data_IF_104215809092
#
_entry.id   IF_104215809092
#
_cell.length_a   1.000
_cell.length_b   1.000
_cell.length_c   1.000
_cell.angle_alpha   90.00
_cell.angle_beta   90.00
_cell.angle_gamma   90.00
#
_symmetry.space_group_name_H-M   'P 1'
#
loop_
_entity.id
_entity.type
_entity.pdbx_description
1 polymer ?
#
# COMPACT_ATOMS: atom_id res chain seq x y z
N UNK A 1 1.46 -4.53 -12.86
CA UNK A 1 1.23 -3.72 -13.34
C UNK A 1 1.67 -3.53 -15.46
N UNK A 2 1.04 -3.35 -15.98
CA UNK A 2 1.41 -2.81 -17.17
C UNK A 2 1.30 -1.12 -17.50
N UNK A 3 2.68 -0.33 -17.64
CA UNK A 3 3.18 0.62 -18.20
C UNK A 3 3.61 0.67 -19.64
N UNK A 4 2.91 1.44 -20.17
CA UNK A 4 3.16 1.89 -21.73
C UNK A 4 3.06 0.67 -22.77
N UNK A 5 2.75 -0.61 -22.42
CA UNK A 5 2.63 -1.95 -22.81
C UNK A 5 3.80 -2.24 -22.38
N UNK A 6 4.43 -2.59 -21.46
CA UNK A 6 5.37 -3.14 -20.67
C UNK A 6 5.21 -3.52 -19.17
N UNK A 7 5.33 -4.95 -19.17
CA UNK A 7 4.66 -5.37 -17.93
C UNK A 7 5.91 -5.21 -16.39
N UNK A 8 5.31 -5.16 -15.39
CA UNK A 8 6.16 -5.10 -14.37
C UNK A 8 5.92 -4.90 -13.16
N UNK A 9 7.06 -4.56 -12.28
CA UNK A 9 6.85 -4.56 -10.88
C UNK A 9 6.89 -2.75 -11.28
N UNK A 10 5.28 -1.85 -9.97
CA UNK A 10 5.41 -0.57 -10.18
C UNK A 10 6.04 -0.80 -8.64
N UNK A 11 7.28 0.34 -8.00
CA UNK A 11 7.36 0.65 -6.59
C UNK A 11 7.36 1.97 -6.58
N UNK A 12 6.65 2.53 -5.70
CA UNK A 12 6.66 3.85 -5.23
C UNK A 12 6.79 4.09 -3.77
N UNK A 13 8.22 5.22 -3.37
CA UNK A 13 7.81 5.19 -2.13
C UNK A 13 8.24 7.13 -1.82
N UNK A 14 8.26 7.68 -1.08
CA UNK A 14 8.33 8.90 -0.23
C UNK A 14 9.65 8.92 0.59
N UNK A 15 10.35 9.66 0.67
CA UNK A 15 11.30 10.02 0.66
C UNK A 15 11.46 11.79 1.15
N UNK A 16 12.40 11.91 2.24
CA UNK A 16 12.75 13.33 2.70
C UNK A 16 14.52 13.29 2.20
N UNK A 17 14.61 14.90 1.79
CA UNK A 17 16.33 15.31 1.48
C UNK A 17 16.05 16.86 2.32
N UNK A 18 16.98 17.53 2.43
CA UNK A 18 17.39 18.70 2.45
C UNK A 18 16.83 19.58 1.24
N UNK A 19 16.46 20.83 1.89
CA UNK A 19 16.07 21.53 0.67
C UNK A 19 16.82 22.83 0.53
N UNK A 20 18.15 23.05 1.46
CA UNK A 20 19.09 23.47 1.79
C UNK A 20 20.17 22.42 1.55
N UNK A 21 20.89 22.05 1.06
CA UNK A 21 21.87 20.84 1.02
C UNK A 21 23.21 21.45 1.53
N UNK A 22 23.31 22.70 1.93
CA UNK A 22 24.58 23.07 2.97
C UNK A 22 23.57 22.99 4.55
N UNK A 23 22.50 22.54 4.69
CA UNK A 23 22.22 22.00 6.10
C UNK A 23 22.43 20.58 6.00
N UNK A 24 23.05 19.92 5.27
CA UNK A 24 24.00 18.55 6.07
C UNK A 24 25.20 18.75 6.50
N UNK A 25 25.85 20.24 6.56
CA UNK A 25 26.62 20.06 7.41
C UNK A 25 26.36 20.35 9.33
N UNK A 26 25.29 20.92 9.14
CA UNK A 26 24.65 20.70 10.48
C UNK A 26 24.94 19.49 11.22
N UNK A 27 24.90 18.30 10.78
CA UNK A 27 24.96 16.63 11.29
C UNK A 27 23.51 16.76 12.09
N UNK A 28 22.81 17.14 11.72
CA UNK A 28 21.38 16.68 11.68
C UNK A 28 21.18 15.90 10.68
N UNK A 29 20.27 13.85 11.21
CA UNK A 29 20.18 13.54 10.58
C UNK A 29 18.60 13.34 10.44
N UNK A 30 18.21 13.61 9.22
CA UNK A 30 17.12 13.53 8.75
C UNK A 30 16.22 12.26 8.31
N UNK A 31 17.20 10.58 8.46
CA UNK A 31 16.53 9.66 8.48
C UNK A 31 15.91 8.88 9.63
N UNK A 32 16.57 9.99 10.93
CA UNK A 32 16.17 9.28 12.02
C UNK A 32 14.17 9.92 12.28
N UNK A 33 14.11 10.61 11.41
CA UNK A 33 12.97 10.88 11.59
C UNK A 33 11.55 10.37 11.64
N UNK A 34 10.75 10.36 12.53
CA UNK A 34 9.24 9.43 12.25
C UNK A 34 8.53 9.44 11.13
N UNK A 35 8.14 8.77 10.26
CA UNK A 35 7.28 8.61 9.43
C UNK A 35 5.93 8.55 10.09
N UNK A 36 5.13 8.36 11.42
CA UNK A 36 4.76 8.18 12.01
C UNK A 36 3.94 9.33 12.79
N UNK A 37 5.46 10.65 13.43
CA UNK A 37 4.71 11.49 13.99
C UNK A 37 4.93 12.59 13.45
N UNK A 38 4.23 13.74 13.38
CA UNK A 38 4.49 15.07 13.30
C UNK A 38 4.89 15.52 14.26
N UNK A 39 6.89 15.68 13.64
CA UNK A 39 7.92 16.41 13.75
C UNK A 39 7.84 17.57 13.22
N UNK A 40 8.35 18.76 14.05
CA UNK A 40 8.84 19.81 13.58
C UNK A 40 10.24 20.01 13.07
N UNK A 41 10.38 19.83 12.09
CA UNK A 41 12.05 19.25 11.87
C UNK A 41 13.04 20.66 11.73
N UNK A 42 13.98 20.29 12.17
CA UNK A 42 15.19 21.36 12.88
C UNK A 42 15.64 21.98 11.44
N UNK A 43 15.17 21.43 10.22
CA UNK A 43 16.03 22.46 9.15
C UNK A 43 14.72 22.27 7.77
N UNK A 44 14.79 23.25 7.27
CA UNK A 44 13.55 22.60 6.25
C UNK A 44 13.87 21.57 5.16
N UNK A 45 12.62 20.94 5.19
CA UNK A 45 12.59 19.60 4.22
C UNK A 45 11.94 19.36 2.84
N UNK A 46 12.70 18.61 2.21
CA UNK A 46 11.73 18.53 0.97
C UNK A 46 11.89 17.42 0.69
N UNK A 47 10.13 17.46 0.40
CA UNK A 47 10.06 15.79 0.17
C UNK A 47 9.77 15.26 -1.91
N UNK A 48 9.91 14.05 -1.58
CA UNK A 48 10.06 13.10 -3.01
C UNK A 48 9.32 12.13 -2.84
N UNK A 49 7.94 12.17 -3.38
CA UNK A 49 7.63 10.79 -4.26
C UNK A 49 8.06 10.21 -5.37
N UNK A 50 8.74 9.41 -5.54
CA UNK A 50 9.46 8.18 -6.75
C UNK A 50 8.63 7.21 -7.06
N UNK A 51 8.24 6.88 -8.09
CA UNK A 51 8.10 6.03 -8.53
C UNK A 51 9.02 4.93 -9.85
N UNK A 52 9.03 3.77 -9.87
CA UNK A 52 9.67 2.89 -10.42
C UNK A 52 9.43 1.86 -10.88
N UNK A 53 9.76 1.92 -11.99
CA UNK A 53 8.92 0.58 -13.01
C UNK A 53 10.34 -0.55 -13.01
N UNK A 54 9.96 -1.87 -13.02
CA UNK A 54 11.44 -2.78 -12.76
C UNK A 54 10.21 -3.99 -14.38
N UNK A 55 10.61 -4.21 -16.01
CA UNK A 55 10.35 -4.60 -16.10
C UNK A 55 10.47 -6.29 -16.26
N UNK A 56 9.39 -6.97 -16.44
CA UNK A 56 9.65 -8.25 -16.04
C UNK A 56 10.30 -9.15 -16.88
N UNK A 57 10.56 -8.62 -18.15
CA UNK A 57 11.39 -9.24 -19.10
C UNK A 57 12.68 -8.99 -19.14
N UNK A 58 13.24 -7.88 -18.21
CA UNK A 58 14.34 -7.11 -17.97
C UNK A 58 15.02 -8.19 -16.85
N UNK A 59 13.96 -8.71 -16.09
CA UNK A 59 14.53 -9.40 -14.86
C UNK A 59 14.59 -10.54 -15.29
N UNK A 60 13.85 -11.22 -16.29
CA UNK A 60 14.32 -12.52 -16.92
C UNK A 60 15.36 -12.71 -17.71
N UNK A 61 16.05 -11.58 -18.35
CA UNK A 61 16.97 -11.38 -19.23
C UNK A 61 18.53 -11.47 -18.06
N UNK A 62 17.97 -11.09 -16.87
CA UNK A 62 18.97 -11.04 -15.81
C UNK A 62 18.99 -12.00 -14.88
N UNK A 63 18.24 -12.86 -14.81
CA UNK A 63 18.05 -14.09 -14.52
C UNK A 63 18.96 -15.60 -15.28
N UNK A 64 18.80 -15.01 -16.57
CA UNK A 64 19.39 -15.95 -17.80
C UNK A 64 20.89 -15.98 -17.30
N UNK A 65 21.64 -14.52 -16.88
CA UNK A 65 22.88 -15.00 -16.74
C UNK A 65 23.37 -15.68 -15.58
N UNK A 66 24.06 -16.78 -16.30
CA UNK A 66 25.03 -18.20 -15.69
C UNK A 66 26.33 -17.57 -14.53
N UNK A 67 26.42 -16.64 -14.49
CA UNK A 67 27.59 -15.65 -13.68
C UNK A 67 27.36 -15.76 -12.25
N UNK A 68 27.93 -15.79 -11.18
CA UNK A 68 27.91 -15.84 -9.72
C UNK A 68 27.24 -14.18 -9.92
N UNK A 69 26.51 -13.83 -9.13
CA UNK A 69 26.20 -12.71 -8.45
C UNK A 69 26.64 -12.44 -7.73
N UNK A 70 27.09 -10.65 -8.33
CA UNK A 70 28.03 -10.20 -7.57
C UNK A 70 29.18 -10.03 -8.22
N UNK A 71 29.56 -11.07 -9.00
CA UNK A 71 31.29 -11.48 -9.48
C UNK A 71 30.94 -10.19 -10.42
N UNK A 72 32.31 -9.74 -10.68
CA UNK A 72 32.63 -8.52 -11.82
C UNK A 72 32.32 -8.86 -13.14
N UNK A 73 32.24 -10.18 -13.29
CA UNK A 73 31.77 -10.84 -14.60
C UNK A 73 30.36 -10.66 -14.42
N UNK A 74 29.38 -10.81 -13.77
CA UNK A 74 28.50 -10.90 -13.53
C UNK A 74 28.18 -9.25 -13.63
N UNK A 75 28.86 -8.22 -12.67
CA UNK A 75 28.53 -6.66 -13.32
C UNK A 75 28.31 -6.30 -14.65
N UNK A 76 29.83 -6.83 -15.15
CA UNK A 76 30.41 -6.38 -16.64
C UNK A 76 29.14 -6.94 -17.61
N UNK A 77 28.49 -8.14 -17.12
CA UNK A 77 27.34 -8.70 -18.52
C UNK A 77 26.03 -8.23 -18.16
N UNK A 78 25.81 -7.45 -16.63
CA UNK A 78 24.79 -7.26 -16.69
C UNK A 78 24.31 -5.75 -17.14
N UNK A 79 25.65 -5.27 -16.86
CA UNK A 79 25.36 -3.52 -18.18
C UNK A 79 25.10 -3.44 -19.36
N UNK A 80 25.51 -5.07 -19.76
CA UNK A 80 24.95 -4.61 -21.46
C UNK A 80 23.53 -4.70 -22.01
N UNK A 81 22.68 -5.05 -20.56
CA UNK A 81 21.19 -5.18 -20.80
C UNK A 81 20.71 -3.67 -19.79
N UNK A 82 19.31 -3.62 -20.44
CA UNK A 82 18.79 -2.38 -19.87
C UNK A 82 18.99 -2.04 -18.46
N UNK A 83 18.89 -0.93 -18.05
CA UNK A 83 18.82 -0.83 -16.32
C UNK A 83 17.21 -1.18 -15.90
N UNK A 84 17.14 -2.65 -14.80
CA UNK A 84 15.79 -2.69 -14.42
C UNK A 84 15.23 -1.72 -13.93
N UNK A 85 15.63 -0.74 -12.91
CA UNK A 85 14.92 0.40 -12.57
C UNK A 85 14.85 1.44 -13.74
N UNK A 86 13.71 1.39 -14.32
CA UNK A 86 12.95 2.90 -14.80
C UNK A 86 12.52 3.76 -13.95
N UNK A 87 12.98 5.03 -13.79
CA UNK A 87 12.08 6.09 -12.96
C UNK A 87 11.34 6.61 -13.70
N UNK A 88 9.79 6.09 -13.75
CA UNK A 88 8.62 6.78 -14.43
C UNK A 88 8.59 7.94 -14.09
N UNK A 89 8.71 8.27 -12.59
CA UNK A 89 8.58 9.99 -11.97
C UNK A 89 8.98 10.45 -11.31
N UNK A 90 9.13 11.45 -10.70
CA UNK A 90 9.40 12.22 -9.53
C UNK A 90 8.41 13.18 -9.42
N UNK A 91 7.50 13.37 -7.90
CA UNK A 91 7.21 14.25 -7.53
C UNK A 91 8.23 15.06 -6.13
N UNK A 92 8.14 16.49 -6.71
CA UNK A 92 8.99 16.98 -5.28
C UNK A 92 7.89 18.45 -5.05
N UNK A 93 8.07 18.43 -3.64
CA UNK A 93 7.30 19.00 -2.77
C UNK A 93 8.23 19.67 -1.35
N UNK A 94 7.67 21.10 -1.35
CA UNK A 94 8.24 21.25 0.40
C UNK A 94 7.36 21.02 1.38
N UNK A 95 5.86 20.96 1.22
CA UNK A 95 4.84 19.96 1.89
C UNK A 95 5.10 18.72 2.39
N UNK A 96 5.39 17.82 3.43
CA UNK A 96 4.55 16.53 3.76
C UNK A 96 4.04 15.91 2.40
N UNK A 97 5.03 14.85 1.59
CA UNK A 97 3.90 14.11 0.98
C UNK A 97 3.68 12.32 1.61
N UNK A 98 2.71 11.86 1.90
CA UNK A 98 2.12 10.74 2.94
C UNK A 98 1.44 10.18 1.97
N UNK A 99 1.09 8.99 2.33
CA UNK A 99 0.25 7.93 2.00
C UNK A 99 0.07 7.69 0.38
N UNK A 100 0.96 7.12 0.17
CA UNK A 100 0.68 6.26 -1.60
C UNK A 100 -0.33 5.39 -1.52
N UNK A 101 -0.84 5.67 -2.93
CA UNK A 101 -1.72 4.33 -3.38
C UNK A 101 -1.22 4.38 -5.08
N UNK A 102 -0.43 2.73 -5.69
CA UNK A 102 -0.66 2.46 -6.95
C UNK A 102 -1.71 1.90 -7.30
N UNK A 103 -2.58 2.36 -8.36
CA UNK A 103 -3.60 1.09 -9.29
C UNK A 103 -3.75 1.74 -10.76
N UNK A 104 -5.03 0.85 -10.52
CA UNK A 104 -5.58 1.06 -12.49
C UNK A 104 -6.60 2.08 -11.59
N UNK A 105 -6.87 3.40 -12.86
CA UNK A 105 -7.87 4.07 -13.15
C UNK A 105 -7.72 4.40 -14.41
N UNK A 106 -9.21 4.72 -14.81
CA UNK A 106 -9.43 4.96 -16.24
C UNK A 106 -8.49 3.80 -17.24
N UNK A 107 -8.84 2.80 -16.86
CA UNK A 107 -7.85 2.03 -17.93
C UNK A 107 -6.10 1.72 -17.74
N UNK A 108 -5.71 3.10 -17.03
CA UNK A 108 -4.38 3.40 -17.11
C UNK A 108 -3.73 3.45 -15.70
N UNK A 109 -2.23 2.69 -15.65
CA UNK A 109 -1.96 2.89 -14.19
C UNK A 109 -1.50 4.34 -13.73
N UNK A 110 -1.76 4.63 -12.75
CA UNK A 110 -2.01 5.57 -11.52
C UNK A 110 -1.22 5.74 -10.44
N UNK A 111 -0.47 6.78 -10.43
CA UNK A 111 -0.37 7.02 -8.69
C UNK A 111 -1.28 7.93 -7.80
N UNK A 112 -1.50 8.30 -6.96
CA UNK A 112 -1.94 9.21 -6.08
C UNK A 112 -0.94 8.82 -4.42
N UNK A 113 -1.54 10.06 -4.56
CA UNK A 113 -0.51 10.44 -3.46
C UNK A 113 -0.88 12.18 -2.36
N UNK A 114 -0.87 11.79 -0.93
CA UNK A 114 -1.16 13.10 -0.70
C UNK A 114 -0.28 13.69 -0.27
N UNK A 115 -0.47 15.50 -0.28
CA UNK A 115 0.41 16.30 -0.07
C UNK A 115 -0.38 16.92 1.31
N UNK A 116 0.00 17.02 2.32
CA UNK A 116 -0.97 17.68 3.50
C UNK A 116 -1.38 19.45 3.14
N UNK A 117 -1.88 20.07 4.03
CA UNK A 117 -2.91 18.51 4.55
C UNK A 117 -4.30 18.22 4.00
N UNK A 118 -4.75 18.34 3.18
CA UNK A 118 -6.08 17.95 2.33
C UNK A 118 -5.97 17.73 1.15
N UNK A 119 -4.64 17.66 0.08
CA UNK A 119 -4.55 17.78 -1.54
C UNK A 119 -4.26 16.20 -1.09
N UNK A 120 -4.82 15.64 -2.87
CA UNK A 120 -4.42 14.09 -2.91
C UNK A 120 -3.67 14.85 -4.53
N UNK A 121 -2.21 14.39 -5.02
CA UNK A 121 -1.63 14.31 -6.24
C UNK A 121 -2.09 13.05 -6.70
N UNK A 122 -2.84 13.34 -8.23
CA UNK A 122 -3.04 12.03 -8.90
C UNK A 122 -2.02 12.29 -10.48
N UNK A 123 -1.85 11.14 -10.75
CA UNK A 123 -0.57 11.47 -11.92
C UNK A 123 -0.57 9.97 -12.88
N UNK A 124 -1.16 9.50 -14.17
CA UNK A 124 -1.35 9.27 -14.36
C UNK A 124 0.67 8.63 -14.82
N UNK A 125 1.10 7.33 -14.44
CA UNK A 125 2.39 6.99 -14.65
C UNK A 125 2.78 6.46 -16.27
N UNK A 126 1.93 6.46 -17.53
CA UNK A 126 2.09 6.31 -18.71
C UNK A 126 2.27 7.73 -19.72
N UNK A 127 2.07 8.94 -18.41
CA UNK A 127 1.99 10.39 -19.39
C UNK A 127 1.44 11.16 -18.51
N UNK A 128 1.44 12.65 -19.06
CA UNK A 128 0.48 13.65 -18.80
C UNK A 128 0.93 14.48 -17.75
N UNK A 129 0.77 15.49 -16.98
CA UNK A 129 0.59 16.58 -15.76
C UNK A 129 -0.17 16.21 -14.49
N UNK A 130 0.43 16.32 -13.41
CA UNK A 130 -0.47 16.14 -12.72
C UNK A 130 -1.84 16.94 -12.03
N UNK A 131 -2.33 15.76 -11.76
CA UNK A 131 -4.04 16.75 -11.51
C UNK A 131 -4.20 16.87 -9.70
N UNK A 132 -4.60 17.40 -9.05
CA UNK A 132 -4.56 17.81 -7.60
C UNK A 132 -5.79 18.12 -7.26
N UNK A 133 -6.52 17.07 -6.13
CA UNK A 133 -7.65 16.90 -5.73
C UNK A 133 -7.87 17.75 -4.23
N UNK A 134 -8.12 18.85 -4.46
CA UNK A 134 -8.79 19.45 -2.89
C UNK A 134 -9.85 19.21 -2.42
N UNK A 135 -9.45 18.03 -1.08
CA UNK A 135 -10.69 17.80 -0.57
C UNK A 135 -11.26 18.68 0.24
N UNK A 136 -12.80 19.55 0.18
CA UNK A 136 -13.34 20.29 0.73
C UNK A 136 -13.07 20.13 2.76
N UNK A 137 -12.93 20.26 3.79
CA UNK A 137 -13.19 20.06 4.92
C UNK A 137 -14.47 19.56 5.08
N UNK A 138 -14.49 18.45 6.64
CA UNK A 138 -16.14 17.90 6.68
C UNK A 138 -16.88 19.36 7.47
N UNK A 139 -17.78 19.50 6.81
CA UNK A 139 -18.58 20.62 7.16
C UNK A 139 -19.12 21.11 8.35
N UNK A 140 -19.58 19.94 9.55
CA UNK A 140 -19.85 20.05 11.02
C UNK A 140 -18.81 20.03 11.57
N UNK A 141 -17.45 20.45 11.31
CA UNK A 141 -15.84 20.95 12.05
C UNK A 141 -15.14 21.18 11.29
N UNK A 142 -15.57 22.16 10.39
CA UNK A 142 -15.15 23.06 9.54
C UNK A 142 -13.46 23.99 9.74
N UNK A 143 -13.61 24.56 11.18
CA UNK A 143 -12.53 25.08 11.59
C UNK A 143 -11.77 24.14 12.71
N UNK A 144 -11.93 23.40 12.65
CA UNK A 144 -10.97 22.10 13.09
C UNK A 144 -9.72 21.89 11.88
N UNK A 145 -9.12 20.88 12.91
CA UNK A 145 -7.48 20.96 11.74
C UNK A 145 -8.30 19.13 11.40
N UNK A 146 -7.55 19.11 10.18
CA UNK A 146 -8.07 17.80 9.24
C UNK A 146 -6.78 17.13 8.65
N UNK A 147 -6.47 15.93 8.16
CA UNK A 147 -5.26 15.01 8.06
C UNK A 147 -6.05 14.07 7.25
N UNK A 148 -5.83 14.19 6.52
CA UNK A 148 -5.79 12.66 5.48
C UNK A 148 -4.87 11.71 5.87
N UNK A 149 -5.00 10.91 6.78
CA UNK A 149 -4.52 9.29 7.30
C UNK A 149 -4.12 8.19 6.33
N UNK A 150 -4.69 7.93 5.58
CA UNK A 150 -4.96 6.76 4.37
C UNK A 150 -6.06 7.27 2.96
N UNK A 151 -4.96 6.50 1.80
CA UNK A 151 -6.02 6.56 0.60
C UNK A 151 -5.72 5.24 -0.11
N UNK A 152 -6.62 4.95 -1.08
CA UNK A 152 -7.18 4.03 -1.94
C UNK A 152 -7.37 4.04 -3.19
N UNK A 153 -7.03 3.95 -4.08
CA UNK A 153 -7.66 4.06 -5.27
C UNK A 153 -8.38 2.76 -5.50
N UNK A 154 -9.86 2.73 -6.32
CA UNK A 154 -10.89 1.57 -6.12
C UNK A 154 -10.94 1.61 -7.57
N UNK A 155 -10.14 0.75 -8.27
CA UNK A 155 -9.51 1.15 -9.85
C UNK A 155 -10.97 0.88 -10.68
N UNK A 156 -12.18 0.08 -10.50
CA UNK A 156 -13.80 -0.18 -10.93
C UNK A 156 -14.61 0.86 -10.42
N UNK A 157 -14.29 1.52 -10.36
CA UNK A 157 -14.74 2.87 -9.78
C UNK A 157 -14.38 4.02 -9.89
N UNK A 158 -12.92 4.42 -10.42
CA UNK A 158 -12.07 5.41 -11.11
C UNK A 158 -12.81 6.24 -10.15
N UNK A 159 -12.44 5.69 -8.52
CA UNK A 159 -12.31 6.85 -6.97
C UNK A 159 -11.81 6.58 -6.31
N UNK A 160 -10.96 7.36 -5.18
CA UNK A 160 -9.86 6.77 -4.31
C UNK A 160 -10.95 7.12 -3.15
N UNK A 161 -10.78 6.01 -2.15
CA UNK A 161 -11.25 6.16 -0.43
C UNK A 161 -9.87 6.73 0.21
N UNK A 162 -10.74 7.67 1.25
CA UNK A 162 -9.70 8.42 2.20
C UNK A 162 -9.97 8.90 3.48
N UNK A 163 -9.19 7.90 4.25
CA UNK A 163 -9.87 8.05 5.88
C UNK A 163 -9.54 9.19 6.19
N UNK A 164 -10.07 10.42 7.01
CA UNK A 164 -9.35 11.35 7.69
C UNK A 164 -9.37 11.70 9.06
N UNK A 165 -9.02 11.98 9.25
CA UNK A 165 -8.65 12.95 10.90
C UNK A 165 -9.17 13.76 10.64
N UNK A 166 -9.96 14.31 11.78
CA UNK A 166 -10.55 15.50 12.39
C UNK A 166 -10.20 15.73 13.65
N UNK A 167 -9.55 16.54 14.10
CA UNK A 167 -9.24 17.38 15.50
C UNK A 167 -10.69 17.76 16.32
N UNK A 168 -10.85 17.19 17.52
CA UNK A 168 -12.14 17.15 18.45
C UNK A 168 -11.82 18.09 19.18
N UNK A 169 -12.79 19.01 19.49
CA UNK A 169 -12.89 19.65 21.02
C UNK A 169 -12.18 18.91 22.04
N UNK A 170 -11.11 19.05 23.07
CA UNK A 170 -10.55 18.42 23.51
C UNK A 170 -11.31 19.35 25.14
N UNK A 171 -12.51 18.25 25.07
CA UNK A 171 -13.70 18.31 26.77
C UNK A 171 -12.92 17.54 27.70
N UNK A 172 -12.96 17.87 28.52
CA UNK A 172 -12.92 16.83 29.89
C UNK A 172 -13.21 15.20 30.07
N UNK A 173 -14.35 15.08 29.12
CA UNK A 173 -14.47 13.63 28.81
C UNK A 173 -14.53 13.03 27.49
N UNK A 174 -14.15 14.19 26.64
CA UNK A 174 -13.69 13.40 25.03
C UNK A 174 -12.89 14.33 24.58
N UNK A 175 -11.67 13.27 24.47
CA UNK A 175 -10.41 13.60 23.88
C UNK A 175 -9.86 13.05 22.31
N UNK A 176 -10.75 12.43 21.64
CA UNK A 176 -10.85 11.04 20.69
C UNK A 176 -10.98 12.09 19.32
N UNK A 177 -9.96 12.33 18.29
CA UNK A 177 -10.13 12.87 17.14
C UNK A 177 -11.32 12.00 16.41
N UNK A 178 -12.37 12.01 15.60
CA UNK A 178 -13.36 12.13 14.49
C UNK A 178 -12.84 11.30 13.57
N UNK A 179 -13.39 10.22 13.26
CA UNK A 179 -12.77 9.59 11.73
C UNK A 179 -13.87 9.59 10.86
N UNK A 180 -13.41 10.16 9.57
CA UNK A 180 -14.59 10.39 8.60
C UNK A 180 -13.49 9.35 6.97
N UNK A 181 -14.79 8.58 6.79
CA UNK A 181 -14.44 7.76 5.42
C UNK A 181 -15.09 8.66 4.09
N UNK A 182 -14.42 8.68 3.19
CA UNK A 182 -14.54 9.86 2.10
C UNK A 182 -14.45 8.91 0.76
N UNK A 183 -15.33 9.22 0.03
CA UNK A 183 -15.41 8.44 -1.27
C UNK A 183 -15.29 9.64 -2.32
N UNK A 184 -14.34 9.68 -3.14
CA UNK A 184 -14.07 10.96 -4.29
C UNK A 184 -14.05 10.34 -5.37
N UNK A 185 -14.57 10.97 -6.79
CA UNK A 185 -14.12 10.51 -8.11
C UNK A 185 -12.88 11.42 -8.38
N UNK A 186 -11.97 10.53 -8.83
CA UNK A 186 -10.34 10.93 -9.52
C UNK A 186 -10.60 11.73 -11.00
N UNK A 187 -9.76 12.63 -10.59
CA UNK A 187 -9.43 13.28 -11.54
C UNK A 187 -8.62 13.36 -12.87
N UNK A 188 -8.69 12.81 -14.00
CA UNK A 188 -8.10 12.47 -14.85
C UNK A 188 -6.92 13.17 -15.46
N UNK A 189 -5.92 12.59 -15.37
CA UNK A 189 -4.80 13.75 -15.79
C UNK A 189 -4.28 13.80 -17.08
N UNK A 190 -4.59 15.51 -17.09
CA UNK A 190 -4.44 16.09 -18.61
C UNK A 190 -3.40 16.63 -19.31
N UNK A 191 -3.02 16.84 -20.32
CA UNK A 191 -1.77 17.61 -20.82
C UNK A 191 -1.35 18.95 -19.99
N UNK A 192 -2.63 19.66 -19.07
CA UNK A 192 -2.74 20.78 -18.46
C UNK A 192 -2.69 20.15 -16.98
N UNK A 193 -1.82 21.34 -16.05
CA UNK A 193 -2.34 21.04 -14.56
C UNK A 193 -3.35 21.14 -14.16
N UNK A 194 -4.22 20.04 -13.62
CA UNK A 194 -5.38 20.80 -12.71
C UNK A 194 -5.20 20.81 -11.23
N UNK A 195 -5.84 21.77 -10.85
CA UNK A 195 -6.37 21.54 -9.73
C UNK A 195 -8.20 22.04 -9.25
N UNK A 196 -8.41 21.03 -8.45
CA UNK A 196 -9.98 21.33 -8.45
C UNK A 196 -10.13 20.74 -6.63
N UNK A 197 -11.44 21.61 -6.15
CA UNK A 197 -12.31 21.48 -5.09
C UNK A 197 -13.14 20.61 -5.57
N UNK A 198 -13.19 19.47 -5.03
CA UNK A 198 -13.35 17.76 -5.50
C UNK A 198 -15.19 17.24 -3.90
N UNK A 199 -15.97 17.38 -4.09
CA UNK A 199 -17.02 16.81 -2.97
C UNK A 199 -17.13 15.44 -3.02
N UNK A 200 -17.27 14.80 -1.95
CA UNK A 200 -17.09 13.59 -1.75
C UNK A 200 -18.33 13.08 -2.38
N UNK A 201 -18.25 11.58 -3.01
CA UNK A 201 -19.48 11.19 -3.27
C UNK A 201 -20.11 10.61 -2.89
N UNK A 202 -19.20 10.42 -1.24
CA UNK A 202 -20.02 9.46 -0.50
C UNK A 202 -18.97 9.68 0.99
N UNK A 203 -19.88 9.09 1.95
CA UNK A 203 -19.46 9.96 3.19
C UNK A 203 -19.58 9.66 4.39
N UNK A 204 -18.68 8.38 5.42
CA UNK A 204 -19.69 7.60 6.75
C UNK A 204 -18.10 8.97 7.49
N UNK A 205 -18.68 8.88 8.63
CA UNK A 205 -18.79 9.39 10.41
C UNK A 205 -18.36 8.04 11.17
N UNK A 206 -16.97 7.92 11.96
CA UNK A 206 -16.61 7.06 12.49
C UNK A 206 -16.28 7.58 13.69
N UNK A 207 -17.60 7.12 14.76
CA UNK A 207 -17.03 7.61 15.76
C UNK A 207 -16.85 6.82 16.89
N UNK A 208 -15.35 6.44 17.14
CA UNK A 208 -14.79 5.24 18.04
C UNK A 208 -13.61 5.55 19.28
N UNK A 209 -13.48 5.28 20.02
CA UNK A 209 -12.24 5.33 21.16
C UNK A 209 -11.03 5.38 20.70
N UNK A 210 -9.96 6.42 21.20
CA UNK A 210 -8.55 6.15 20.78
C UNK A 210 -8.31 7.08 19.53
N UNK A 211 -6.93 7.48 19.85
CA UNK A 211 -6.00 8.16 18.36
C UNK A 211 -5.77 6.93 17.61
N UNK A 212 -5.92 6.26 16.41
CA UNK A 212 -5.66 5.52 15.76
C UNK A 212 -4.39 6.08 14.71
N UNK A 213 -3.41 5.61 14.87
CA UNK A 213 -2.21 5.68 14.33
C UNK A 213 -1.33 5.09 13.20
N UNK A 214 -1.85 3.74 12.96
CA UNK A 214 -1.11 3.30 11.83
C UNK A 214 -2.84 2.97 11.23
N UNK A 215 -3.07 3.58 9.94
CA UNK A 215 -4.10 3.25 9.05
C UNK A 215 -4.26 2.82 7.53
N UNK A 216 -4.34 1.47 7.75
CA UNK A 216 -4.38 0.60 6.11
C UNK A 216 -5.58 0.68 5.50
N UNK A 217 -6.05 0.62 4.10
CA UNK A 217 -6.94 0.33 3.28
C UNK A 217 -6.70 -1.33 2.52
N UNK A 218 -7.39 -2.14 2.98
CA UNK A 218 -7.04 -3.15 1.72
C UNK A 218 -7.12 -2.90 0.18
N UNK A 219 -6.95 -3.78 0.17
CA UNK A 219 -7.12 -3.90 -1.81
C UNK A 219 -8.35 -4.68 -1.98
N UNK A 220 -9.01 -3.95 -3.47
CA UNK A 220 -10.78 -4.14 -3.26
C UNK A 220 -10.59 -5.41 -4.11
N UNK A 221 -9.32 -6.07 -4.10
CA UNK A 221 -9.19 -7.95 -4.75
C UNK A 221 -9.67 -7.74 -6.47
N UNK A 222 -9.99 -6.78 -7.10
CA UNK A 222 -10.04 -6.82 -8.26
C UNK A 222 -8.44 -7.16 -9.19
N UNK A 223 -8.52 -7.78 -9.95
CA UNK A 223 -7.41 -8.93 -10.51
C UNK A 223 -7.73 -7.35 -11.20
N UNK A 224 -5.56 -6.86 -12.28
CA UNK A 224 -5.95 -5.45 -13.27
C UNK A 224 -6.67 -6.27 -14.60
N UNK A 225 -6.97 -5.21 -15.32
CA UNK A 225 -7.55 -5.83 -16.81
C UNK A 225 -6.71 -6.19 -17.54
N UNK A 226 -5.58 -6.41 -17.46
CA UNK A 226 -4.74 -7.01 -18.24
C UNK A 226 -4.04 -8.12 -17.82
N UNK A 227 -4.77 -8.39 -16.49
CA UNK A 227 -3.58 -9.85 -15.87
C UNK A 227 -3.43 -11.17 -16.41
N UNK A 228 -3.16 -11.54 -17.41
CA UNK A 228 -3.39 -12.80 -18.35
C UNK A 228 -3.11 -14.21 -17.22
N UNK A 229 -2.28 -14.12 -16.61
CA UNK A 229 -1.76 -14.98 -15.26
C UNK A 229 -3.24 -15.90 -14.72
N UNK A 230 -3.94 -14.99 -14.58
CA UNK A 230 -4.91 -16.08 -13.87
C UNK A 230 -6.82 -15.86 -14.97
N UNK A 231 -6.44 -14.91 -15.99
CA UNK A 231 -7.52 -14.57 -16.49
C UNK A 231 -7.83 -15.81 -17.46
N UNK A 232 -7.28 -16.27 -18.18
CA UNK A 232 -7.61 -17.13 -18.93
C UNK A 232 -8.75 -18.43 -18.33
N UNK A 233 -8.65 -18.87 -17.20
CA UNK A 233 -9.24 -19.86 -16.40
C UNK A 233 -10.76 -18.99 -16.03
N UNK A 234 -10.51 -17.86 -15.64
CA UNK A 234 -11.02 -17.46 -14.59
C UNK A 234 -12.21 -16.70 -15.09
N UNK A 235 -12.15 -15.59 -16.15
CA UNK A 235 -13.21 -14.82 -17.17
C UNK A 235 -13.43 -15.47 -18.48
N UNK A 236 -13.33 -16.69 -19.23
CA UNK A 236 -13.76 -17.56 -20.16
C UNK A 236 -14.96 -18.29 -19.44
N UNK A 237 -15.61 -18.22 -18.56
CA UNK A 237 -16.80 -18.89 -17.77
C UNK A 237 -17.59 -17.79 -17.28
N UNK A 238 -17.21 -16.19 -17.34
CA UNK A 238 -18.12 -15.44 -17.00
C UNK A 238 -17.72 -14.05 -17.57
N UNK A 239 -19.22 -13.58 -18.77
CA UNK A 239 -19.26 -12.24 -19.27
C UNK A 239 -19.65 -11.36 -18.21
N UNK A 240 -19.55 -11.53 -17.14
CA UNK A 240 -19.78 -10.38 -16.36
C UNK A 240 -18.44 -10.20 -15.04
N UNK A 241 -18.35 -9.28 -15.07
CA UNK A 241 -16.85 -8.91 -13.54
C UNK A 241 -17.12 -8.87 -12.63
N UNK A 242 -16.57 -10.13 -12.07
CA UNK A 242 -16.35 -10.45 -10.80
C UNK A 242 -17.13 -9.68 -9.81
N UNK A 243 -18.37 -10.20 -8.58
CA UNK A 243 -18.35 -9.02 -7.27
C UNK A 243 -17.14 -8.53 -6.72
N UNK A 244 -16.68 -7.43 -7.00
CA UNK A 244 -15.46 -6.71 -6.29
C UNK A 244 -15.37 -7.41 -4.48
N UNK A 245 -14.14 -7.62 -3.97
CA UNK A 245 -14.49 -8.09 -2.43
C UNK A 245 -14.45 -6.87 -1.79
N UNK A 246 -14.82 -7.48 -0.35
CA UNK A 246 -15.11 -6.15 0.47
C UNK A 246 -13.92 -5.22 1.05
N UNK A 247 -14.03 -3.89 0.85
CA UNK A 247 -12.60 -3.08 1.51
C UNK A 247 -12.86 -2.90 3.25
N UNK A 248 -11.90 -2.76 3.24
CA UNK A 248 -11.83 -3.62 5.05
C UNK A 248 -10.36 -2.34 5.34
N UNK A 249 -10.99 -1.05 6.62
CA UNK A 249 -10.07 -0.40 6.99
C UNK A 249 -9.46 -0.63 8.16
N UNK A 250 -8.22 -0.59 8.53
CA UNK A 250 -7.54 -1.17 9.45
C UNK A 250 -7.11 0.22 10.49
N UNK A 251 -6.64 -0.18 11.36
CA UNK A 251 -6.38 1.04 12.35
C UNK A 251 -5.80 0.29 13.80
N UNK A 252 -4.98 0.90 14.20
CA UNK A 252 -3.83 0.69 15.48
C UNK A 252 -4.19 1.87 16.18
N UNK A 253 -5.39 1.36 17.54
CA UNK A 253 -5.02 2.55 18.52
C UNK A 253 -4.27 2.91 19.58
N UNK A 254 -3.71 4.01 19.81
CA UNK A 254 -2.53 4.34 20.54
C UNK A 254 -2.84 4.22 21.84
N UNK A 255 -3.66 3.98 22.65
CA UNK A 255 -4.15 4.03 24.16
C UNK A 255 -4.03 2.66 24.86
N UNK A 256 -4.31 1.48 23.76
CA UNK A 256 -4.58 -0.09 24.35
C UNK A 256 -3.56 -0.78 23.24
N UNK A 257 -3.26 -0.49 22.34
CA UNK A 257 -2.60 -1.06 21.17
C UNK A 257 -3.84 -2.01 20.38
N UNK A 258 -4.99 -1.47 20.59
CA UNK A 258 -6.29 -2.56 19.80
C UNK A 258 -6.40 -2.26 18.49
N UNK A 259 -6.97 -3.31 17.66
CA UNK A 259 -6.80 -3.25 16.10
C UNK A 259 -8.61 -2.87 16.16
N UNK A 260 -8.55 -1.81 15.14
CA UNK A 260 -9.93 -1.79 14.51
C UNK A 260 -9.92 -1.89 13.41
N UNK A 261 -11.28 -2.80 13.04
CA UNK A 261 -11.64 -2.65 11.77
C UNK A 261 -12.87 -2.67 11.13
N UNK A 262 -12.64 -1.84 9.89
CA UNK A 262 -14.14 -1.18 9.54
C UNK A 262 -14.26 -2.05 8.16
N UNK A 263 -15.47 -2.34 7.84
CA UNK A 263 -15.46 -3.17 6.49
C UNK A 263 -16.34 -2.82 5.80
N UNK A 264 -16.61 -2.16 4.44
CA UNK A 264 -17.23 -1.48 3.50
C UNK A 264 -17.75 -3.03 2.23
N UNK A 265 -18.60 -3.30 2.30
CA UNK A 265 -19.50 -3.66 1.52
C UNK A 265 -20.06 -3.23 -0.07
N UNK A 266 -19.40 -3.97 -0.63
CA UNK A 266 -19.97 -3.69 -2.33
C UNK A 266 -21.09 -4.17 -2.88
N UNK A 267 -22.46 -2.92 -3.25
CA UNK A 267 -23.51 -3.13 -3.25
C UNK A 267 -23.57 -2.66 -4.66
N UNK A 268 -24.28 -3.77 -5.25
CA UNK A 268 -24.60 -3.77 -6.84
C UNK A 268 -25.75 -2.21 -6.86
N UNK A 269 -25.71 -1.07 -7.62
CA UNK A 269 -26.04 0.00 -7.91
C UNK A 269 -27.21 -0.67 -8.31
N UNK A 270 -28.47 -0.91 -8.04
CA UNK A 270 -29.74 -0.89 -8.82
C UNK A 270 -30.19 0.47 -9.37
N UNK A 271 -29.32 0.90 -9.52
CA UNK A 271 -29.98 2.63 -10.86
C UNK A 271 -31.74 1.88 -11.47
N UNK A 272 -32.51 2.31 -10.51
CA UNK A 272 -34.11 2.15 -10.97
C UNK A 272 -34.28 2.37 -12.33
N UNK A 273 -33.80 1.86 -13.13
CA UNK A 273 -33.97 2.51 -15.11
C UNK A 273 -35.04 1.96 -15.04
N UNK A 274 -36.36 2.80 -15.34
CA UNK A 274 -37.49 2.34 -15.30
C UNK A 274 -37.87 1.02 -16.86
N UNK A 275 -38.70 0.52 -16.35
CA UNK A 275 -39.33 -0.47 -16.63
C UNK A 275 -38.85 -0.89 -18.48
N UNK A 276 -38.16 -0.84 -18.94
CA UNK A 276 -37.82 -1.01 -20.16
C UNK A 276 -38.25 -1.76 -20.69
N UNK A 277 -39.39 -1.80 -22.25
CA UNK A 277 -40.05 -2.82 -23.17
C UNK A 277 -39.17 -4.09 -23.27
N UNK A 278 -39.62 -5.19 -22.97
CA UNK A 278 -38.94 -6.24 -23.32
C UNK A 278 -37.63 -6.09 -24.71
N UNK A 279 -36.65 -5.87 -24.55
CA UNK A 279 -35.53 -5.95 -25.76
C UNK A 279 -34.47 -6.87 -25.50
N UNK A 280 -34.26 -7.75 -26.80
CA UNK A 280 -33.47 -8.87 -27.10
C UNK A 280 -32.27 -8.69 -26.74
N UNK A 281 -31.86 -7.08 -26.30
CA UNK A 281 -30.35 -7.00 -26.15
C UNK A 281 -29.46 -7.27 -24.50
N UNK A 282 -28.92 -8.13 -24.47
CA UNK A 282 -28.09 -8.45 -23.50
C UNK A 282 -27.74 -6.99 -22.24
N UNK A 283 -28.03 -6.49 -21.26
CA UNK A 283 -28.12 -5.46 -20.73
C UNK A 283 -26.90 -5.59 -20.10
N UNK A 284 -25.88 -4.35 -20.07
CA UNK A 284 -24.71 -4.14 -19.72
C UNK A 284 -24.61 -5.13 -17.74
N UNK A 285 -24.19 -5.20 -17.12
CA UNK A 285 -23.85 -5.70 -15.59
C UNK A 285 -24.31 -4.46 -14.91
N UNK A 286 -24.97 -4.14 -14.08
CA UNK A 286 -24.98 -3.10 -12.79
C UNK A 286 -23.97 -2.68 -11.88
N UNK A 287 -23.46 -1.43 -12.23
CA UNK A 287 -21.84 -1.54 -11.64
C UNK A 287 -22.02 -1.61 -10.47
N UNK A 288 -20.81 -1.87 -9.62
CA UNK A 288 -21.16 -2.01 -7.75
C UNK A 288 -20.50 -0.49 -7.30
N UNK A 289 -20.99 -0.50 -6.03
CA UNK A 289 -20.53 0.95 -5.38
C UNK A 289 -20.27 0.54 -3.97
N UNK A 290 -19.03 0.58 -3.46
CA UNK A 290 -18.85 0.60 -2.12
C UNK A 290 -19.01 1.36 -1.50
N UNK A 291 -20.04 1.85 -0.55
CA UNK A 291 -20.87 2.85 0.04
C UNK A 291 -19.36 3.69 1.27
N UNK A 292 -19.04 3.98 1.49
CA UNK A 292 -18.78 4.92 2.78
C UNK A 292 -19.85 5.08 4.18
N UNK A 293 -21.27 5.19 3.78
CA UNK A 293 -22.03 5.33 4.72
C UNK A 293 -22.28 4.19 5.08
N UNK A 294 -22.62 3.06 4.28
CA UNK A 294 -22.63 1.66 4.22
C UNK A 294 -21.88 0.99 5.12
N UNK A 295 -20.81 1.25 6.24
CA UNK A 295 -20.12 0.82 7.24
C UNK A 295 -20.43 -0.15 7.96
N UNK A 296 -20.55 -0.92 8.17
CA UNK A 296 -20.45 -2.13 9.26
C UNK A 296 -20.22 -1.20 10.81
N UNK A 297 -20.75 -1.24 11.98
CA UNK A 297 -20.30 -1.20 13.42
C UNK A 297 -18.97 -1.82 13.25
N UNK A 298 -17.72 -0.73 13.41
CA UNK A 298 -16.81 -1.03 13.24
C UNK A 298 -15.99 -2.14 14.40
N UNK A 299 -15.59 -3.45 14.19
CA UNK A 299 -15.02 -4.30 14.67
C UNK A 299 -13.85 -4.34 16.05
N UNK A 300 -14.33 -4.29 17.16
CA UNK A 300 -13.02 -4.27 18.24
C UNK A 300 -11.97 -5.30 18.94
N UNK A 301 -11.18 -5.53 18.70
CA UNK A 301 -10.52 -6.28 19.03
C UNK A 301 -9.70 -6.28 20.58
N UNK A 302 -10.27 -6.56 21.24
CA UNK A 302 -9.24 -6.37 22.99
C UNK A 302 -8.09 -6.94 22.85
N UNK A 303 -7.52 -7.36 22.00
CA UNK A 303 -6.76 -8.79 22.57
C UNK A 303 -5.16 -7.93 22.96
N UNK A 304 -4.60 -8.32 24.59
CA UNK A 304 -3.56 -7.98 25.13
C UNK A 304 -2.52 -8.45 24.37
N UNK A 305 -1.53 -7.63 23.98
CA UNK A 305 -0.61 -7.82 22.71
C UNK A 305 0.08 -9.58 22.42
N UNK A 306 -0.36 -10.11 21.97
CA UNK A 306 0.43 -11.19 21.46
C UNK A 306 1.67 -10.39 20.87
N UNK A 307 3.32 -10.84 21.23
CA UNK A 307 4.45 -10.27 20.90
C UNK A 307 4.83 -10.28 19.37
N UNK A 308 3.99 -9.84 18.36
CA UNK A 308 3.54 -9.86 17.10
C UNK A 308 2.78 -9.18 16.53
N UNK A 309 3.50 -7.87 15.99
CA UNK A 309 1.85 -6.61 15.39
C UNK A 309 1.75 -7.25 13.77
N UNK A 310 0.82 -6.97 13.76
CA UNK A 310 -0.31 -7.08 12.58
C UNK A 310 0.42 -6.82 11.43
N UNK A 311 0.68 -7.51 10.56
CA UNK A 311 1.29 -6.79 9.12
C UNK A 311 0.74 -6.14 8.33
N UNK A 312 0.97 -5.00 7.77
CA UNK A 312 0.09 -3.94 7.37
C UNK A 312 0.07 -4.09 5.68
N UNK A 313 0.72 -4.73 4.89
CA UNK A 313 0.27 -4.79 3.42
C UNK A 313 -0.93 -5.65 2.84
N UNK A 314 -0.43 -6.50 3.57
CA UNK A 314 -2.00 -7.81 3.44
C UNK A 314 -2.52 -8.68 4.26
N UNK A 315 -3.55 -8.07 4.26
CA UNK A 315 -4.76 -7.20 4.84
C UNK A 315 -5.35 -7.95 3.72
N UNK A 316 -5.69 -9.38 2.94
CA UNK A 316 -6.70 -9.34 2.10
C UNK A 316 -7.54 -10.05 2.92
N UNK A 317 -8.69 -9.30 3.07
CA UNK A 317 -10.05 -10.44 3.84
C UNK A 317 -9.74 -11.31 3.72
N UNK A 318 -9.33 -12.30 4.52
CA UNK A 318 -9.62 -13.30 4.81
C UNK A 318 -10.74 -14.14 4.69
N UNK A 319 -11.93 -14.67 3.53
CA UNK A 319 -13.18 -15.10 4.15
C UNK A 319 -12.40 -16.82 4.16
N UNK A 320 -12.70 -17.13 5.82
CA UNK A 320 -12.95 -18.27 6.13
C UNK A 320 -13.94 -19.37 5.32
N UNK A 321 -14.10 -20.13 5.43
CA UNK A 321 -14.91 -21.33 4.78
C UNK A 321 -14.65 -22.15 6.13
N UNK A 322 -15.60 -22.15 7.07
CA UNK A 322 -15.78 -23.28 7.62
C UNK A 322 -15.94 -24.53 7.59
N UNK A 323 -15.18 -25.64 7.40
CA UNK A 323 -15.61 -27.02 6.82
C UNK A 323 -17.31 -27.25 7.24
N UNK A 324 -17.29 -27.10 7.95
CA UNK A 324 -18.85 -28.22 8.46
C UNK A 324 -19.65 -27.46 8.22
N UNK A 325 -19.81 -26.29 7.75
CA UNK A 325 -20.96 -25.86 6.95
C UNK A 325 -21.07 -26.00 5.76
N UNK A 326 -20.15 -26.10 4.96
CA UNK A 326 -20.21 -26.36 3.30
C UNK A 326 -20.62 -27.38 3.08
N UNK A 327 -21.06 -28.76 3.82
CA UNK A 327 -21.95 -29.72 3.57
C UNK A 327 -23.43 -29.60 3.85
N UNK A 328 -23.56 -28.34 3.80
CA UNK A 328 -25.23 -28.12 4.17
C UNK A 328 -26.20 -27.58 3.22
N UNK A 329 -25.23 -26.86 1.83
CA UNK A 329 -25.79 -26.28 0.71
C UNK A 329 -26.53 -25.01 1.76
N UNK A 330 -26.23 -24.15 2.59
CA UNK A 330 -26.94 -23.11 3.66
C UNK A 330 -25.86 -22.01 2.83
N UNK A 331 -27.21 -20.95 2.33
CA UNK A 331 -25.98 -19.37 1.81
C UNK A 331 -25.52 -18.98 2.83
N UNK A 332 -24.04 -18.59 2.64
CA UNK A 332 -23.03 -17.69 3.48
C UNK A 332 -23.45 -16.24 3.77
N UNK A 333 -23.88 -16.63 5.50
CA UNK A 333 -24.23 -15.85 6.17
C UNK A 333 -23.37 -15.70 7.69
N UNK A 334 -23.04 -14.23 7.44
CA UNK A 334 -21.90 -13.71 8.59
C UNK A 334 -22.31 -14.32 9.94
N UNK A 335 -21.12 -15.17 10.48
CA UNK A 335 -20.78 -15.37 11.65
C UNK A 335 -21.24 -14.37 13.00
N UNK A 336 -22.21 -14.22 13.36
CA UNK A 336 -22.41 -13.47 15.09
C UNK A 336 -21.73 -14.36 15.79
N UNK A 337 -21.00 -13.28 16.54
CA UNK A 337 -20.14 -14.18 17.90
C UNK A 337 -21.09 -14.84 18.79
N UNK A 338 -20.22 -16.36 19.56
CA UNK A 338 -20.89 -17.00 21.28
C UNK A 338 -20.12 -18.06 20.80
N UNK A 339 -19.63 -18.40 21.76
CA UNK A 339 -19.62 -19.83 22.83
C UNK A 339 -17.97 -20.17 22.44
N UNK A 340 -17.00 -19.90 23.26
CA UNK A 340 -15.87 -20.98 23.42
C UNK A 340 -16.23 -21.26 24.89
N UNK A 341 -15.74 -23.04 25.55
CA UNK A 341 -15.57 -23.04 26.40
C UNK A 341 -14.20 -22.78 27.24
N UNK A 342 -14.04 -22.28 28.60
CA UNK A 342 -12.56 -22.44 29.19
C UNK A 342 -12.52 -23.68 29.16
N UNK A 343 -10.73 -23.41 28.80
CA UNK A 343 -9.93 -24.47 28.92
C UNK A 343 -8.45 -24.32 28.37
N UNK A 344 -6.93 -24.36 29.34
CA UNK A 344 -6.93 -24.67 30.24
C UNK A 344 -5.41 -24.80 30.19
N UNK A 345 -4.43 -25.25 31.38
CA UNK A 345 -3.27 -24.18 31.56
C UNK A 345 -2.24 -24.89 31.09
N UNK A 346 -1.28 -24.65 29.61
CA UNK A 346 0.10 -25.42 29.62
C UNK A 346 1.16 -24.27 30.06
N UNK A 347 1.75 -24.72 31.01
CA UNK A 347 3.33 -24.28 30.97
C UNK A 347 4.31 -24.86 29.99
N UNK A 348 5.23 -24.33 29.49
CA UNK A 348 6.51 -24.84 28.89
C UNK A 348 7.14 -23.43 28.35
N UNK A 349 7.93 -22.65 28.89
CA UNK A 349 9.23 -21.88 28.74
C UNK A 349 10.11 -23.02 28.42
N UNK A 350 10.80 -22.94 27.47
CA UNK A 350 12.33 -23.51 27.16
C UNK A 350 13.46 -22.58 27.17
N UNK A 351 14.09 -22.04 27.87
CA UNK A 351 15.48 -21.43 27.98
C UNK A 351 16.36 -22.32 26.94
N UNK A 352 16.59 -21.93 26.19
CA UNK A 352 18.17 -22.23 25.12
C UNK A 352 19.68 -21.45 25.34
N UNK A 353 19.99 -22.42 26.62
CA UNK A 353 21.73 -22.21 26.44
C UNK A 353 22.13 -22.18 25.45
N UNK A 354 23.16 -21.39 24.68
CA UNK A 354 24.03 -22.07 24.08
C UNK A 354 23.88 -21.52 22.35
N UNK A 355 24.91 -20.57 22.39
CA UNK A 355 25.17 -19.42 20.89
C UNK A 355 25.38 -20.87 19.85
N UNK A 356 24.73 -21.27 19.13
CA UNK A 356 24.77 -21.70 18.02
C UNK A 356 23.80 -21.26 17.01
N UNK A 357 24.37 -20.52 15.77
CA UNK A 357 23.55 -20.26 14.89
C UNK A 357 23.15 -21.48 13.91
N UNK A 358 21.60 -22.23 13.51
CA UNK A 358 21.69 -22.90 12.19
C UNK A 358 21.13 -21.65 11.06
N UNK A 359 22.59 -22.45 10.37
CA UNK A 359 22.18 -21.81 8.91
C UNK A 359 21.14 -22.71 7.93
N UNK A 360 20.23 -22.31 7.86
CA UNK A 360 18.81 -22.81 7.42
C UNK A 360 19.09 -22.81 5.56
N UNK A 361 19.68 -23.80 4.81
CA UNK A 361 19.37 -23.88 3.70
C UNK A 361 17.74 -24.18 3.17
N UNK A 362 17.71 -23.60 2.65
CA UNK A 362 15.81 -23.24 2.11
C UNK A 362 16.01 -25.06 1.47
N UNK A 363 15.82 -26.22 2.10
CA UNK A 363 14.94 -27.19 0.96
C UNK A 363 13.67 -26.95 1.10
N UNK A 364 13.09 -27.48 -0.09
CA UNK A 364 11.82 -27.41 -0.37
C UNK A 364 11.02 -27.78 0.57
N UNK A 365 9.88 -27.07 1.12
CA UNK A 365 9.02 -27.79 1.88
C UNK A 365 8.52 -29.44 0.92
N UNK A 366 8.39 -30.22 2.52
CA UNK A 366 8.13 -31.45 2.21
C UNK A 366 6.86 -31.44 1.31
N UNK A 367 6.59 -32.46 -0.09
CA UNK A 367 5.35 -31.91 -0.77
C UNK A 367 4.22 -32.47 -0.05
N UNK A 368 4.14 -32.72 1.05
CA UNK A 368 2.74 -32.45 2.12
C UNK A 368 2.57 -31.15 2.96
N UNK A 369 2.83 -30.46 2.29
CA UNK A 369 2.53 -28.39 3.02
C UNK A 369 1.89 -27.43 1.87
N UNK A 370 0.83 -28.10 1.68
CA UNK A 370 -0.62 -26.53 1.10
C UNK A 370 -0.73 -25.61 2.08
N UNK A 371 0.17 -24.14 1.14
CA UNK A 371 -0.04 -22.95 1.56
C UNK A 371 -1.79 -22.71 1.52
N UNK A 372 -2.07 -22.46 2.70
CA UNK A 372 -3.63 -22.20 2.17
C UNK A 372 -3.91 -20.16 1.83
N UNK A 373 -2.80 -19.69 2.64
CA UNK A 373 -2.41 -17.89 2.69
C UNK A 373 -1.46 -17.53 2.61
N UNK A 374 -1.47 -16.28 1.89
CA UNK A 374 0.05 -15.62 2.00
C UNK A 374 -0.13 -14.32 1.93
N UNK A 375 0.64 -13.58 2.75
CA UNK A 375 0.85 -12.12 2.88
C UNK A 375 2.18 -11.17 3.04
N UNK A 376 2.37 -11.15 2.38
CA UNK A 376 3.76 -9.83 2.08
C UNK A 376 3.46 -8.48 2.87
N UNK A 377 4.39 -8.23 3.46
CA UNK A 377 4.29 -7.08 4.35
C UNK A 377 5.52 -6.41 3.62
N UNK A 378 5.19 -5.14 2.31
CA UNK A 378 5.98 -4.48 1.80
C UNK A 378 6.82 -3.62 2.34
N UNK A 379 6.76 -2.97 4.01
CA UNK A 379 7.33 -1.47 4.51
C UNK A 379 8.30 -2.78 5.13
N UNK A 380 8.64 -4.15 5.27
CA UNK A 380 9.42 -4.76 5.92
C UNK A 380 10.26 -5.76 5.27
N UNK A 381 9.87 -5.61 4.24
CA UNK A 381 9.65 -7.53 3.30
C UNK A 381 9.95 -8.45 4.30
N UNK A 382 9.13 -8.71 4.92
CA UNK A 382 8.02 -10.08 5.64
C UNK A 382 6.90 -10.67 4.49
N UNK A 383 7.30 -11.87 4.26
CA UNK A 383 6.32 -13.11 3.90
C UNK A 383 5.66 -14.06 5.05
N UNK A 384 4.45 -13.67 5.62
CA UNK A 384 3.85 -14.28 6.40
C UNK A 384 2.61 -15.65 5.55
N UNK A 385 3.41 -17.18 6.10
CA UNK A 385 2.73 -18.00 5.22
C UNK A 385 1.54 -18.88 6.10
N UNK A 386 0.63 -18.61 6.44
CA UNK A 386 -0.37 -20.13 6.87
C UNK A 386 -0.68 -21.24 5.90
N UNK A 387 -0.12 -22.05 6.94
CA UNK A 387 -0.57 -23.49 5.78
C UNK A 387 -2.22 -24.40 6.30
N UNK A 388 -2.40 -24.84 5.59
CA UNK A 388 -4.11 -25.55 5.60
C UNK A 388 -4.36 -26.57 7.04
N UNK A 389 -3.37 -26.98 7.21
CA UNK A 389 -3.02 -27.77 9.12
C UNK A 389 -3.06 -27.11 10.02
N UNK A 390 -2.37 -25.84 9.99
CA UNK A 390 -0.95 -25.37 11.15
C UNK A 390 -1.87 -23.90 11.64
N UNK A 391 -2.08 -24.03 12.99
CA UNK A 391 -2.79 -22.74 13.89
C UNK A 391 -1.11 -22.09 13.76
N UNK A 392 -0.44 -21.82 13.25
CA UNK A 392 1.00 -21.45 13.16
C UNK A 392 1.13 -20.71 12.11
N UNK A 393 1.72 -19.44 12.11
CA UNK A 393 1.74 -18.60 10.88
C UNK A 393 3.12 -18.41 10.66
N UNK A 394 3.52 -18.66 9.70
CA UNK A 394 5.41 -19.41 9.47
C UNK A 394 5.92 -17.71 8.77
N UNK A 395 6.73 -16.93 9.41
CA UNK A 395 6.87 -15.39 8.78
C UNK A 395 8.18 -15.60 8.72
N UNK A 396 8.53 -15.39 7.30
CA UNK A 396 9.94 -15.25 6.44
C UNK A 396 10.27 -13.51 6.44
N UNK A 397 11.28 -13.49 7.05
CA UNK A 397 11.37 -11.72 6.79
C UNK A 397 13.05 -12.19 5.66
N UNK A 398 12.25 -11.45 4.91
CA UNK A 398 13.08 -11.16 3.66
C UNK A 398 13.91 -9.72 3.49
N UNK A 399 13.82 -8.93 4.88
CA UNK A 399 14.55 -8.09 5.20
C UNK A 399 15.28 -8.01 6.25
N UNK A 400 17.02 -8.54 5.83
CA UNK A 400 18.00 -8.83 6.82
C UNK A 400 17.34 -7.75 7.66
N UNK A 401 16.87 -8.26 9.23
CA UNK A 401 17.41 -7.41 10.22
C UNK A 401 18.70 -6.75 10.12
N UNK A 402 19.24 -5.44 10.55
CA UNK A 402 20.08 -4.77 10.27
C UNK A 402 21.26 -5.95 11.29
N UNK A 403 22.20 -6.22 10.34
CA UNK A 403 23.21 -7.23 12.03
C UNK A 403 23.71 -5.92 13.08
N UNK A 404 23.72 -6.15 14.08
CA UNK A 404 24.14 -4.30 15.34
C UNK A 404 25.99 -5.23 15.22
N UNK A 405 27.09 -4.72 15.10
CA UNK A 405 28.30 -4.91 15.86
C UNK A 405 28.02 -5.01 17.27
N UNK A 406 29.55 -5.11 17.85
CA UNK A 406 29.82 -5.06 18.99
C UNK A 406 29.54 -4.15 19.82
N UNK A 407 29.26 -3.13 19.68
CA UNK A 407 28.69 -2.05 20.07
C UNK A 407 26.92 -1.47 19.67
N UNK A 408 26.50 -2.93 19.23
CA UNK A 408 25.10 -2.07 19.08
C UNK A 408 24.73 -1.33 17.53
N UNK A 409 25.65 -1.05 16.62
CA UNK A 409 25.46 0.11 15.90
C UNK A 409 24.66 -1.45 14.40
N UNK A 410 23.91 -0.42 13.72
CA UNK A 410 23.37 -1.42 12.58
C UNK A 410 24.69 -1.87 11.28
N UNK A 411 24.27 -2.85 10.74
CA UNK A 411 24.81 -3.17 10.09
C UNK A 411 24.17 -4.05 8.37
N UNK A 412 24.78 -4.26 7.84
CA UNK A 412 25.37 -3.11 6.79
C UNK A 412 25.55 -1.75 7.07
N UNK A 413 26.81 -1.32 7.47
CA UNK A 413 26.85 0.12 7.67
C UNK A 413 26.29 0.62 5.96
N UNK A 414 25.45 1.69 5.84
CA UNK A 414 24.84 2.02 4.58
C UNK A 414 25.88 1.64 3.73
N UNK A 415 26.06 0.88 2.47
CA UNK A 415 26.86 0.79 1.33
C UNK A 415 26.75 2.16 0.82
N UNK A 416 28.27 2.89 1.21
CA UNK A 416 29.26 3.64 0.44
C UNK A 416 29.29 3.26 -0.86
N UNK A 417 27.66 3.28 -1.55
CA UNK A 417 27.87 3.39 -3.15
C UNK A 417 28.79 3.89 -3.85
N UNK A 418 29.62 3.44 -4.60
CA UNK A 418 30.86 4.19 -5.15
C UNK A 418 30.42 3.83 -7.18
N UNK A 419 30.65 4.87 -7.54
CA UNK A 419 30.14 6.34 -7.07
C UNK A 419 29.18 6.61 -6.30
N UNK A 420 29.03 6.99 -5.30
CA UNK A 420 28.25 7.76 -3.99
C UNK A 420 27.17 8.56 -5.09
N UNK A 421 25.73 8.11 -5.69
CA UNK A 421 24.93 8.47 -6.20
C UNK A 421 24.38 10.19 -6.17
N UNK A 422 25.28 10.19 -4.92
CA UNK A 422 25.01 11.86 -4.17
C UNK A 422 26.06 12.88 -4.68
N UNK A 423 27.60 12.01 -4.62
CA UNK A 423 28.42 12.53 -5.05
C UNK A 423 28.14 13.22 -6.46
N UNK A 424 28.56 14.56 -6.48
CA UNK A 424 28.16 15.47 -7.54
C UNK A 424 29.46 14.63 -8.53
N UNK A 425 29.51 14.25 -9.55
CA UNK A 425 30.14 14.21 -10.79
C UNK A 425 30.78 16.25 -11.26
N UNK A 426 31.78 16.44 -10.79
CA UNK A 426 32.13 17.37 -11.34
C UNK A 426 31.60 17.67 -12.74
N UNK A 427 30.59 18.88 -12.70
CA UNK A 427 30.71 19.48 -14.45
C UNK A 427 31.64 19.71 -14.74
N UNK A 428 32.21 19.18 -15.66
CA UNK A 428 33.91 19.77 -16.55
C UNK A 428 33.27 20.88 -17.67
N UNK A 429 33.07 21.92 -17.06
CA UNK A 429 32.79 23.08 -17.68
C UNK A 429 33.32 23.48 -18.99
N UNK A 430 34.55 22.18 -19.43
CA UNK A 430 34.76 22.50 -20.38
C UNK A 430 34.17 22.44 -21.54
N UNK A 431 33.01 21.16 -21.63
CA UNK A 431 32.17 20.70 -22.38
C UNK A 431 30.81 21.63 -22.55
N UNK A 432 31.40 22.74 -22.69
CA UNK A 432 30.64 23.70 -23.30
C UNK A 432 29.97 23.07 -25.01
N UNK A 433 28.78 22.56 -24.60
CA UNK A 433 27.49 22.84 -25.56
C UNK A 433 27.76 22.92 -27.21
N UNK A 434 28.75 21.79 -27.97
CA UNK A 434 28.43 21.75 -29.22
C UNK A 434 28.07 19.65 -29.30
N UNK A 435 27.16 19.43 -29.24
CA UNK A 435 26.48 18.19 -29.87
C UNK A 435 25.11 18.88 -30.22
N UNK A 436 25.03 19.23 -31.92
CA UNK A 436 23.96 19.53 -32.35
C UNK A 436 23.58 18.16 -32.79
N UNK A 437 22.30 17.45 -32.65
CA UNK A 437 21.92 16.60 -32.78
C UNK A 437 20.80 16.58 -34.31
N UNK A 438 22.13 17.31 -35.19
CA UNK A 438 21.23 16.61 -36.96
C UNK A 438 20.59 15.57 -36.65
N UNK A 439 19.29 15.70 -36.97
CA UNK A 439 18.88 14.16 -38.08
C UNK A 439 18.47 14.82 -39.60
N UNK A 440 19.53 13.79 -39.90
CA UNK A 440 19.04 13.61 -41.65
C UNK A 440 18.44 11.80 -41.50
#
# INVERSE_FOLDING_TARGET
MTIRGVRGIAIAYVRRDYLIKADVAKGINITEYSDFHDIDPQVPLKYECVAVHLSLTDIESLDQIYLTEGSTRFVEEARKYPPPFRNLLRISSRSPLEHISLDEAFGVPYLAVVKRPHRIMFKNLTGGKVSILMCPTYAPFHHRAHTIKAIRIIPYMNRILAVREVDAERTAFNRDPIYVVEMYDIIPSGPVQTEQLVQPVDRGKISMNGVWTHIYISDPGVPPSEDDSILPRLRKKSAEPPKPLPISVFAIRTRDDGIVRLTLYPSASCTSSRPRRPRTRRTPPAPYHAGASRTDTPLECGVPRPSGRPAPAAVRGALGRHPERAARGEHACPARRGDAPALGAARGLARLQGGRWLYGRLGAPPPEFEAEAFAWDDTIGRLCVALASSMKVQVYDFARAPRTDGNGQRMPVPLLLHPNPDRVVPHDERSNGRDAMDCA
#
